data_IF_301592334813
#
_entry.id   IF_301592334813
#
_cell.length_a   1.000
_cell.length_b   1.000
_cell.length_c   1.000
_cell.angle_alpha   90.00
_cell.angle_beta   90.00
_cell.angle_gamma   90.00
#
_symmetry.space_group_name_H-M   'P 1'
#
loop_
_entity.id
_entity.type
_entity.pdbx_description
1 polymer ?
#
# COMPACT_ATOMS: atom_id res chain seq x y z
N UNK A 1 -5.71 -25.08 -38.66
CA UNK A 1 -5.29 -25.27 -37.08
C UNK A 1 -5.71 -24.02 -36.64
N UNK A 2 -6.92 -23.76 -35.95
CA UNK A 2 -8.09 -22.93 -35.06
C UNK A 2 -7.23 -22.99 -33.01
N UNK A 3 -6.50 -22.13 -32.94
CA UNK A 3 -6.29 -22.14 -31.46
C UNK A 3 -7.49 -22.00 -30.64
N UNK A 4 -8.12 -23.27 -29.66
CA UNK A 4 -8.88 -22.82 -29.13
C UNK A 4 -9.18 -22.27 -28.12
N UNK A 5 -9.68 -21.07 -28.10
CA UNK A 5 -9.49 -19.90 -26.96
C UNK A 5 -10.12 -20.42 -25.53
N UNK A 6 -9.38 -21.07 -25.15
CA UNK A 6 -9.73 -21.94 -23.23
C UNK A 6 -9.67 -20.54 -22.94
N UNK A 7 -11.15 -20.15 -22.74
CA UNK A 7 -11.40 -19.23 -22.53
C UNK A 7 -12.03 -19.87 -20.48
N UNK A 8 -11.62 -19.24 -19.59
CA UNK A 8 -12.39 -20.13 -18.03
C UNK A 8 -13.10 -18.83 -17.22
N UNK A 9 -14.48 -19.19 -16.85
CA UNK A 9 -15.10 -18.28 -16.13
C UNK A 9 -14.72 -17.82 -14.42
N UNK A 10 -14.58 -16.46 -14.11
CA UNK A 10 -14.27 -16.37 -12.83
C UNK A 10 -15.16 -16.03 -11.83
N UNK A 11 -16.08 -16.89 -11.11
CA UNK A 11 -17.07 -16.34 -9.91
C UNK A 11 -16.62 -15.77 -8.42
N UNK A 12 -17.07 -15.04 -8.20
CA UNK A 12 -17.14 -14.69 -6.91
C UNK A 12 -18.35 -13.96 -6.11
N UNK A 13 -18.39 -14.16 -4.97
CA UNK A 13 -19.52 -13.93 -4.43
C UNK A 13 -19.20 -12.43 -3.88
N UNK A 14 -19.87 -11.64 -4.17
CA UNK A 14 -19.36 -10.32 -3.36
C UNK A 14 -20.99 -9.72 -3.03
N UNK A 15 -20.43 -8.57 -1.98
CA UNK A 15 -21.72 -7.76 -1.13
C UNK A 15 -22.33 -6.86 -2.34
N UNK A 16 -24.22 -6.68 -2.34
CA UNK A 16 -24.77 -6.10 -3.26
C UNK A 16 -24.01 -4.86 -3.45
N UNK A 17 -24.07 -3.63 -2.23
CA UNK A 17 -23.60 -2.52 -2.38
C UNK A 17 -22.11 -2.26 -2.85
N UNK A 18 -21.66 -3.24 -2.29
CA UNK A 18 -19.71 -3.19 -2.97
C UNK A 18 -20.13 -3.32 -4.16
N UNK A 19 -20.49 -4.02 -4.88
CA UNK A 19 -20.89 -4.20 -6.47
C UNK A 19 -21.32 -3.38 -7.25
N UNK A 20 -22.18 -2.84 -6.71
CA UNK A 20 -23.35 -1.19 -6.68
C UNK A 20 -22.03 -0.42 -7.18
N UNK A 21 -21.25 -0.06 -5.89
CA UNK A 21 -20.53 1.43 -6.05
C UNK A 21 -19.17 0.99 -6.79
N UNK A 22 -18.42 -0.11 -6.97
CA UNK A 22 -17.27 -0.25 -7.47
C UNK A 22 -17.51 -0.53 -9.22
N UNK A 23 -19.12 -0.53 -9.54
CA UNK A 23 -19.54 -0.30 -11.08
C UNK A 23 -19.65 0.85 -11.24
N UNK A 24 -20.00 1.80 -10.42
CA UNK A 24 -20.05 3.38 -10.77
C UNK A 24 -18.67 3.82 -10.86
N UNK A 25 -17.75 3.92 -9.74
CA UNK A 25 -16.53 3.49 -10.06
C UNK A 25 -15.40 3.72 -11.51
N UNK A 26 -15.86 1.88 -11.28
CA UNK A 26 -15.49 1.37 -12.89
C UNK A 26 -15.86 2.40 -13.85
N UNK A 27 -16.96 2.50 -14.36
CA UNK A 27 -18.02 2.80 -15.27
C UNK A 27 -17.01 4.33 -15.94
N UNK A 28 -17.23 5.06 -14.38
CA UNK A 28 -16.74 6.31 -14.81
C UNK A 28 -15.20 6.30 -15.40
N UNK A 29 -14.34 5.05 -15.49
CA UNK A 29 -13.34 5.36 -15.95
C UNK A 29 -13.51 4.38 -17.20
N UNK A 30 -14.71 4.24 -17.79
CA UNK A 30 -14.70 3.08 -18.98
C UNK A 30 -14.78 1.92 -18.78
N UNK A 31 -14.59 1.20 -17.95
CA UNK A 31 -14.79 -0.40 -17.83
C UNK A 31 -15.70 -0.40 -17.43
N UNK A 32 -15.79 -2.15 -17.60
CA UNK A 32 -16.69 -3.19 -16.98
C UNK A 32 -15.78 -3.66 -15.73
N UNK A 33 -16.79 -3.95 -14.60
CA UNK A 33 -16.21 -5.37 -13.45
C UNK A 33 -15.76 -6.17 -14.11
N UNK A 34 -15.97 -6.52 -15.59
CA UNK A 34 -14.98 -7.77 -16.10
C UNK A 34 -13.44 -7.47 -16.57
N UNK A 35 -13.45 -6.38 -17.12
CA UNK A 35 -12.72 -5.79 -17.51
C UNK A 35 -11.60 -5.40 -16.41
N UNK A 36 -11.90 -4.60 -15.44
CA UNK A 36 -11.58 -4.43 -13.90
C UNK A 36 -10.81 -6.23 -13.52
N UNK A 37 -11.60 -6.67 -13.40
CA UNK A 37 -11.21 -8.50 -13.01
C UNK A 37 -9.91 -8.57 -13.69
N UNK A 38 -9.83 -8.52 -15.13
CA UNK A 38 -9.23 -9.14 -15.97
C UNK A 38 -7.80 -8.19 -15.84
N UNK A 39 -7.56 -7.11 -15.79
CA UNK A 39 -6.50 -6.38 -15.27
C UNK A 39 -5.95 -6.51 -13.85
N UNK A 40 -6.81 -6.72 -13.00
CA UNK A 40 -5.90 -7.22 -11.65
C UNK A 40 -5.02 -8.10 -11.88
N UNK A 41 -5.79 -9.86 -12.72
CA UNK A 41 -5.11 -10.58 -12.51
C UNK A 41 -3.95 -10.71 -13.55
N UNK A 42 -3.67 -9.96 -14.66
CA UNK A 42 -3.04 -9.39 -15.07
C UNK A 42 -1.79 -8.75 -14.52
N UNK A 43 -1.87 -7.92 -13.52
CA UNK A 43 -1.13 -7.47 -12.85
C UNK A 43 -0.55 -8.08 -11.39
N UNK A 44 -1.62 -8.89 -10.73
CA UNK A 44 -0.83 -10.20 -9.79
C UNK A 44 0.06 -11.03 -11.18
N UNK A 45 -0.22 -11.23 -12.00
CA UNK A 45 0.59 -12.07 -12.58
C UNK A 45 2.18 -11.50 -12.96
N UNK A 46 1.98 -9.90 -12.97
CA UNK A 46 2.90 -9.39 -14.02
C UNK A 46 3.75 -9.06 -12.58
N UNK A 47 3.32 -8.27 -11.02
CA UNK A 47 3.99 -8.32 -10.13
C UNK A 47 4.64 -9.49 -8.95
N UNK A 48 4.29 -10.90 -9.73
CA UNK A 48 4.36 -11.67 -8.91
C UNK A 48 3.40 -11.68 -7.47
N UNK A 49 2.17 -11.05 -7.23
CA UNK A 49 1.80 -10.91 -5.99
C UNK A 49 0.95 -9.64 -5.78
N UNK A 50 0.13 -9.45 -4.44
CA UNK A 50 -1.29 -8.42 -4.76
C UNK A 50 -0.39 -7.17 -5.74
N UNK A 51 -1.54 -6.50 -6.33
CA UNK A 51 -0.85 -5.36 -7.64
C UNK A 51 -1.16 -4.11 -6.27
N UNK A 52 -1.26 -3.93 -5.03
CA UNK A 52 -1.47 -3.07 -4.05
C UNK A 52 -0.58 -3.63 -2.65
N UNK A 53 -0.23 -2.77 -1.84
CA UNK A 53 0.26 -3.37 -0.86
C UNK A 53 -0.71 -3.87 0.60
N UNK A 54 -0.47 -4.48 1.04
CA UNK A 54 -1.44 -5.41 1.88
C UNK A 54 -0.58 -5.24 2.93
N UNK A 55 -0.68 -3.55 3.98
CA UNK A 55 -0.21 -3.37 4.77
C UNK A 55 -1.15 -3.66 6.08
N UNK A 56 -1.03 -5.04 6.63
CA UNK A 56 -1.51 -4.87 8.09
C UNK A 56 -0.58 -4.66 9.18
N UNK A 57 -0.45 -3.03 9.79
CA UNK A 57 0.77 -3.02 10.36
C UNK A 57 0.91 -3.57 11.84
N UNK A 58 2.23 -4.20 11.74
CA UNK A 58 2.86 -5.32 12.73
C UNK A 58 2.66 -4.17 14.49
N UNK A 59 1.88 -4.79 15.74
CA UNK A 59 1.42 -3.60 16.36
C UNK A 59 2.81 -3.15 16.71
N UNK A 60 3.89 -3.58 16.43
CA UNK A 60 5.18 -2.51 16.75
C UNK A 60 5.19 -1.79 15.62
N UNK A 61 4.80 -1.47 14.63
CA UNK A 61 4.78 -0.93 13.10
C UNK A 61 3.72 0.14 13.52
N UNK A 62 2.73 0.01 14.18
CA UNK A 62 1.20 0.97 14.62
C UNK A 62 1.89 1.87 15.71
N UNK A 63 2.69 1.21 16.80
CA UNK A 63 3.27 2.18 17.76
C UNK A 63 4.15 3.03 17.24
N UNK A 64 4.77 2.72 16.33
CA UNK A 64 6.13 3.33 16.10
C UNK A 64 5.38 4.60 14.93
N UNK A 65 4.54 4.32 14.31
CA UNK A 65 3.75 5.21 13.66
C UNK A 65 3.07 6.11 14.02
N UNK A 66 2.24 6.01 15.53
CA UNK A 66 1.68 7.03 16.41
C UNK A 66 3.12 7.52 17.40
N UNK A 67 3.78 6.98 17.62
CA UNK A 67 5.22 7.33 18.17
C UNK A 67 5.43 8.68 17.47
N UNK A 68 5.82 8.45 16.25
CA UNK A 68 6.54 9.42 15.04
C UNK A 68 5.53 10.66 14.58
N UNK A 69 4.25 10.42 15.05
CA UNK A 69 3.29 12.01 14.61
C UNK A 69 3.33 12.62 16.18
N UNK A 70 3.82 12.23 16.90
CA UNK A 70 4.52 12.99 18.20
C UNK A 70 6.04 13.76 17.92
N UNK A 71 6.56 13.09 17.13
CA UNK A 71 8.21 13.63 16.94
C UNK A 71 7.85 14.50 16.66
N UNK A 72 8.67 15.97 17.49
CA UNK A 72 8.65 17.43 16.93
C UNK A 72 9.57 17.90 16.20
N UNK A 73 11.20 16.71 16.30
CA UNK A 73 12.17 17.28 16.62
C UNK A 73 12.96 17.85 15.15
N UNK A 74 13.38 18.71 14.60
CA UNK A 74 13.79 19.35 13.60
C UNK A 74 15.37 18.94 13.81
N UNK A 75 16.28 18.72 12.55
CA UNK A 75 17.96 18.25 12.37
C UNK A 75 18.29 19.58 10.71
N UNK A 76 19.24 20.04 11.44
CA UNK A 76 19.76 20.82 10.69
C UNK A 76 20.65 20.03 9.47
N UNK A 77 20.74 18.68 9.53
CA UNK A 77 21.46 18.58 8.49
C UNK A 77 21.24 16.49 8.57
N UNK A 78 21.21 15.66 7.44
CA UNK A 78 20.79 14.42 7.89
C UNK A 78 22.03 13.83 8.84
N UNK A 79 23.32 14.13 8.86
CA UNK A 79 24.19 13.36 9.59
C UNK A 79 23.80 13.86 10.89
N UNK A 80 23.27 14.78 11.35
CA UNK A 80 23.58 15.72 12.85
C UNK A 80 21.46 14.39 13.03
N UNK A 81 20.96 14.17 12.34
CA UNK A 81 19.95 13.06 12.69
C UNK A 81 20.15 11.56 12.40
N UNK A 82 21.20 11.41 12.15
CA UNK A 82 21.76 9.67 12.06
C UNK A 82 22.22 9.21 13.34
N UNK A 83 23.32 10.58 13.62
CA UNK A 83 24.17 10.78 15.32
C UNK A 83 23.25 10.25 16.13
N UNK A 84 21.91 11.28 16.26
CA UNK A 84 20.90 11.15 17.14
C UNK A 84 20.35 9.52 17.29
N UNK A 85 19.99 9.38 16.07
CA UNK A 85 19.12 8.21 15.88
C UNK A 85 20.06 7.00 16.12
N UNK A 86 21.51 6.71 15.96
CA UNK A 86 22.06 6.04 16.28
C UNK A 86 23.00 5.34 17.76
N UNK A 87 21.81 6.35 18.29
CA UNK A 87 22.30 6.98 19.77
C UNK A 87 23.68 7.19 20.16
N UNK A 88 24.45 7.87 19.41
CA UNK A 88 26.13 8.18 19.20
C UNK A 88 26.09 10.20 19.61
N UNK A 89 24.99 10.38 21.27
CA UNK A 89 25.97 11.76 21.39
C UNK A 89 25.56 11.22 23.47
N UNK A 90 26.61 11.39 23.50
CA UNK A 90 26.33 11.41 25.03
C UNK A 90 26.46 12.90 25.21
N UNK A 91 25.88 12.93 26.15
CA UNK A 91 25.72 14.74 26.63
C UNK A 91 26.74 15.79 26.18
N UNK A 92 26.38 16.22 25.37
CA UNK A 92 27.19 18.00 25.87
C UNK A 92 26.36 19.03 25.64
N UNK A 93 25.77 18.95 27.41
CA UNK A 93 25.92 20.14 27.83
C UNK A 93 25.25 21.37 27.67
N UNK A 94 24.28 21.97 28.21
CA UNK A 94 24.41 23.42 28.40
C UNK A 94 25.03 24.42 28.15
N UNK A 95 25.51 25.37 27.40
CA UNK A 95 25.23 26.86 27.72
C UNK A 95 25.38 27.79 26.81
N UNK A 96 25.00 29.22 26.69
CA UNK A 96 24.69 30.25 27.04
C UNK A 96 24.66 30.76 25.39
#
# INVERSE_FOLDING_TARGET
MGALLKTTDVRCRIDEDLKARATEVLNACGLSVSDAMRLFLRQVVETQGLPFEIRVPSDKTARAMIEARDIRQRFNSIDDMLREADGETGRKAKTR
#
